data_IF_114174364348
#
_entry.id   IF_114174364348
#
_cell.length_a   1.000
_cell.length_b   1.000
_cell.length_c   1.000
_cell.angle_alpha   90.00
_cell.angle_beta   90.00
_cell.angle_gamma   90.00
#
_symmetry.space_group_name_H-M   'P 1'
#
loop_
_entity.id
_entity.type
_entity.pdbx_description
1 polymer ?
#
# COMPACT_ATOMS: atom_id res chain seq x y z
N UNK A 1 13.82 5.07 -28.41
CA UNK A 1 13.04 4.10 -27.93
C UNK A 1 13.71 3.99 -26.79
N UNK A 2 15.44 3.72 -26.72
CA UNK A 2 15.83 3.98 -25.27
C UNK A 2 15.45 4.74 -24.50
N UNK A 3 15.56 6.49 -24.73
CA UNK A 3 15.15 7.46 -24.07
C UNK A 3 14.18 7.22 -22.93
N UNK A 4 12.97 6.04 -23.63
CA UNK A 4 11.62 6.01 -22.95
C UNK A 4 12.05 4.87 -22.26
N UNK A 5 12.89 3.69 -22.31
CA UNK A 5 12.87 2.65 -21.55
C UNK A 5 13.50 3.24 -20.11
N UNK A 6 14.31 4.76 -20.33
CA UNK A 6 15.69 4.68 -19.46
C UNK A 6 14.25 5.69 -17.91
N UNK A 7 13.75 6.52 -19.23
CA UNK A 7 12.65 7.20 -18.08
C UNK A 7 11.44 6.38 -17.45
N UNK A 8 11.46 5.13 -17.88
CA UNK A 8 10.26 4.11 -17.36
C UNK A 8 11.29 3.17 -16.17
N UNK A 9 12.23 3.35 -16.11
CA UNK A 9 13.01 2.19 -15.28
C UNK A 9 13.34 3.73 -13.90
N UNK A 10 13.85 4.84 -14.30
CA UNK A 10 14.17 5.92 -13.59
C UNK A 10 12.86 5.94 -12.40
N UNK A 11 11.61 5.94 -13.30
CA UNK A 11 9.96 5.96 -12.13
C UNK A 11 9.99 4.60 -11.58
N UNK A 12 10.42 3.71 -12.01
CA UNK A 12 10.16 2.58 -11.05
C UNK A 12 10.76 2.62 -10.12
N UNK A 13 12.10 2.96 -10.22
CA UNK A 13 13.05 3.07 -9.36
C UNK A 13 12.61 4.53 -8.19
N UNK A 14 12.09 5.05 -8.29
CA UNK A 14 11.97 6.20 -7.68
C UNK A 14 10.71 6.23 -6.91
N UNK A 15 9.35 5.34 -7.03
CA UNK A 15 8.51 4.89 -6.42
C UNK A 15 8.77 3.62 -5.69
N UNK A 16 9.41 2.89 -6.28
CA UNK A 16 9.86 1.39 -5.39
C UNK A 16 11.27 1.46 -4.32
N UNK A 17 10.77 2.16 -3.30
CA UNK A 17 12.03 2.14 -2.25
C UNK A 17 12.91 0.76 -2.16
N UNK A 18 11.91 0.10 -1.45
CA UNK A 18 11.68 -1.74 -0.81
C UNK A 18 11.46 -2.25 -2.32
N UNK A 19 12.71 -2.97 -3.19
CA UNK A 19 12.23 -3.87 -4.29
C UNK A 19 12.06 -5.26 -4.02
N UNK A 20 12.55 -5.57 -2.84
CA UNK A 20 12.24 -6.88 -2.28
C UNK A 20 11.57 -6.80 -1.65
N UNK A 21 10.83 -8.01 -1.04
CA UNK A 21 9.88 -8.86 -0.11
C UNK A 21 9.92 -10.42 0.53
N UNK A 22 10.36 -10.70 1.85
CA UNK A 22 9.87 -9.93 2.96
C UNK A 22 10.66 -8.31 3.71
N UNK A 23 12.03 -8.52 2.96
CA UNK A 23 13.02 -7.52 3.79
C UNK A 23 13.13 -6.30 2.69
N UNK A 24 13.65 -5.34 3.18
CA UNK A 24 13.61 -4.03 2.48
C UNK A 24 15.16 -3.61 2.16
N UNK A 25 15.80 -3.86 1.02
CA UNK A 25 17.19 -3.60 0.70
C UNK A 25 17.74 -4.87 1.38
N UNK A 26 17.77 -6.49 1.16
CA UNK A 26 18.29 -7.15 1.81
C UNK A 26 18.29 -7.48 3.40
N UNK A 27 17.73 -6.20 3.79
CA UNK A 27 17.48 -6.06 5.54
C UNK A 27 15.69 -6.28 5.93
N UNK A 28 15.60 -6.37 6.72
CA UNK A 28 14.33 -6.47 7.90
C UNK A 28 14.16 -5.01 8.65
N UNK A 29 15.33 -4.48 8.70
CA UNK A 29 15.08 -2.82 9.38
C UNK A 29 16.29 -1.91 8.91
N UNK A 30 16.02 -1.64 7.00
CA UNK A 30 16.97 -0.69 6.45
C UNK A 30 16.82 0.68 7.27
N UNK A 31 18.31 1.17 6.32
CA UNK A 31 18.44 2.91 7.12
C UNK A 31 16.92 3.75 6.72
N UNK A 32 16.43 4.22 7.41
CA UNK A 32 15.37 4.93 7.45
C UNK A 32 15.27 6.68 7.77
N UNK A 33 14.72 7.47 6.98
CA UNK A 33 14.74 9.01 7.20
C UNK A 33 13.78 9.13 7.83
N UNK A 34 12.55 9.17 8.62
CA UNK A 34 11.28 9.72 8.63
C UNK A 34 11.14 10.90 8.82
N UNK A 35 12.15 12.11 9.32
CA UNK A 35 12.02 13.25 10.10
C UNK A 35 11.84 13.53 8.00
N UNK A 36 12.37 13.56 7.00
CA UNK A 36 12.72 13.63 5.77
C UNK A 36 11.42 13.05 5.21
N UNK A 37 10.70 11.91 5.28
CA UNK A 37 9.88 11.33 4.62
C UNK A 37 8.53 11.62 4.89
N UNK A 38 8.81 11.89 5.81
CA UNK A 38 6.65 12.93 6.38
C UNK A 38 7.30 14.17 7.09
N UNK A 39 7.91 14.56 6.29
CA UNK A 39 7.91 16.25 6.22
C UNK A 39 7.12 17.10 5.18
N UNK A 40 6.38 17.69 5.65
CA UNK A 40 5.02 18.09 4.67
C UNK A 40 5.31 19.57 4.16
N UNK A 41 6.67 20.57 4.31
CA UNK A 41 6.66 20.99 3.70
C UNK A 41 8.31 21.13 2.82
N UNK A 42 8.38 19.97 1.91
CA UNK A 42 9.36 19.67 0.94
C UNK A 42 9.24 20.79 0.25
N UNK A 43 10.19 21.36 -0.48
CA UNK A 43 10.29 22.17 -1.73
C UNK A 43 10.15 21.21 -2.78
N UNK A 44 8.79 21.52 -4.11
CA UNK A 44 8.62 20.67 -4.84
C UNK A 44 9.57 21.31 -6.02
N UNK A 45 10.20 20.08 -6.69
CA UNK A 45 11.67 20.64 -7.45
C UNK A 45 10.76 21.21 -8.41
N UNK A 46 11.46 21.44 -9.46
CA UNK A 46 10.84 21.88 -10.90
C UNK A 46 9.98 21.51 -11.81
N UNK A 47 9.91 19.74 -11.60
CA UNK A 47 8.97 18.90 -11.95
C UNK A 47 8.55 18.05 -10.84
N UNK A 48 7.12 17.66 -10.84
CA UNK A 48 6.66 16.76 -10.06
C UNK A 48 7.06 14.75 -10.33
N UNK A 49 7.94 14.63 -11.54
CA UNK A 49 8.45 13.54 -12.17
C UNK A 49 9.87 12.98 -11.25
N UNK A 50 10.78 14.11 -10.90
CA UNK A 50 11.70 13.33 -9.88
C UNK A 50 11.76 14.15 -8.17
N UNK A 51 11.13 12.95 -7.63
CA UNK A 51 10.81 12.91 -6.67
C UNK A 51 12.35 13.60 -5.68
N UNK A 52 12.35 14.73 -4.93
CA UNK A 52 13.37 15.42 -4.23
C UNK A 52 13.98 14.40 -2.87
N UNK A 53 12.83 13.39 -2.59
CA UNK A 53 13.28 12.63 -1.35
C UNK A 53 14.68 11.86 -1.60
N UNK A 54 15.75 11.83 -0.53
CA UNK A 54 16.63 10.76 -1.34
C UNK A 54 16.21 9.43 -0.56
N UNK A 55 16.75 8.48 -0.73
CA UNK A 55 16.22 6.65 -0.99
C UNK A 55 16.22 6.57 0.90
N UNK A 56 16.79 7.06 1.86
CA UNK A 56 16.41 6.81 3.25
C UNK A 56 14.68 6.96 3.77
N UNK A 57 14.65 8.56 2.94
CA UNK A 57 13.51 8.95 3.42
C UNK A 57 12.36 8.26 2.57
N UNK A 58 12.67 8.03 1.24
CA UNK A 58 11.49 6.94 0.65
C UNK A 58 11.35 5.58 1.02
N UNK A 59 12.45 5.01 1.45
CA UNK A 59 12.35 3.33 2.51
C UNK A 59 11.57 3.80 3.40
N UNK A 60 11.87 5.18 4.85
CA UNK A 60 10.54 4.80 5.39
C UNK A 60 9.23 5.46 5.18
N UNK A 61 8.72 5.74 4.28
CA UNK A 61 7.20 5.87 3.66
C UNK A 61 7.02 4.30 3.42
N UNK A 62 7.59 3.43 2.47
CA UNK A 62 7.42 2.33 2.00
C UNK A 62 7.34 1.61 2.60
N UNK A 63 8.67 1.51 4.17
CA UNK A 63 8.34 0.56 5.44
C UNK A 63 7.07 0.77 6.30
N UNK A 64 7.00 1.96 6.49
CA UNK A 64 5.20 2.85 7.41
C UNK A 64 4.27 2.11 6.21
N UNK A 65 4.19 2.22 5.21
CA UNK A 65 3.16 1.53 4.53
C UNK A 65 3.09 -0.25 4.64
N UNK A 66 4.18 -0.98 4.53
CA UNK A 66 4.16 -2.14 4.86
C UNK A 66 3.81 -2.56 6.44
N UNK A 67 4.52 -2.05 7.55
CA UNK A 67 3.48 -2.21 8.45
C UNK A 67 2.42 -1.24 9.38
N UNK A 68 2.23 -0.47 8.55
CA UNK A 68 0.55 0.06 8.59
C UNK A 68 -0.47 -1.50 7.78
N UNK A 69 0.13 -1.85 6.63
CA UNK A 69 -1.07 -3.17 5.96
C UNK A 69 -0.70 -4.07 6.68
N UNK A 70 0.33 -4.66 7.93
CA UNK A 70 0.42 -5.66 8.90
C UNK A 70 -1.00 -4.86 9.58
N UNK A 71 -1.02 -3.91 10.37
CA UNK A 71 -2.08 -3.90 11.46
C UNK A 71 -3.12 -3.62 11.13
N UNK A 72 -3.63 -2.87 9.54
CA UNK A 72 -4.78 -2.60 9.09
C UNK A 72 -5.34 -4.65 8.81
N UNK A 73 -4.41 -5.33 8.58
CA UNK A 73 -4.92 -6.90 8.17
C UNK A 73 -5.23 -7.24 9.60
N UNK A 74 -4.25 -6.80 10.74
CA UNK A 74 -4.75 -7.76 11.93
C UNK A 74 -6.42 -7.00 12.55
N UNK A 75 -6.55 -5.62 12.15
CA UNK A 75 -7.94 -5.19 12.68
C UNK A 75 -8.63 -5.77 12.15
N UNK A 76 -8.90 -5.95 10.44
CA UNK A 76 -9.70 -6.55 9.59
C UNK A 76 -9.80 -8.21 10.34
N UNK A 77 -9.16 -8.93 10.72
CA UNK A 77 -9.22 -10.07 11.12
C UNK A 77 -10.20 -10.27 12.64
N UNK A 78 -10.27 -9.29 13.41
CA UNK A 78 -11.15 -9.33 14.62
C UNK A 78 -11.93 -8.63 13.65
N UNK A 79 -12.58 -8.23 13.09
CA UNK A 79 -13.41 -7.37 12.71
C UNK A 79 -14.23 -8.33 11.79
N UNK A 80 -13.70 -9.35 10.67
CA UNK A 80 -13.98 -10.17 10.40
C UNK A 80 -14.67 -11.28 10.83
N UNK A 81 -13.81 -11.63 12.13
CA UNK A 81 -14.60 -12.68 12.99
C UNK A 81 -15.76 -12.38 13.66
N UNK A 82 -15.80 -10.85 14.19
CA UNK A 82 -16.60 -10.86 14.77
C UNK A 82 -18.14 -10.37 13.96
N UNK A 83 -18.00 -10.41 12.70
CA UNK A 83 -19.22 -10.38 11.69
C UNK A 83 -19.20 -11.31 11.20
N UNK A 84 -18.40 -13.01 11.23
CA UNK A 84 -18.65 -13.88 10.88
C UNK A 84 -19.94 -15.15 12.11
N UNK A 85 -19.79 -14.32 13.43
CA UNK A 85 -20.57 -15.44 14.28
C UNK A 85 -21.76 -14.58 14.17
N UNK A 86 -22.11 -13.75 13.41
CA UNK A 86 -23.25 -12.72 13.35
C UNK A 86 -24.17 -12.78 12.01
N UNK A 87 -25.13 -12.43 11.66
CA UNK A 87 -26.12 -12.10 10.75
C UNK A 87 -25.42 -11.57 9.69
N UNK A 88 -23.94 -10.95 9.80
CA UNK A 88 -23.64 -10.31 8.81
C UNK A 88 -22.52 -11.09 8.31
N UNK A 89 -21.99 -12.44 8.11
CA UNK A 89 -21.55 -13.49 7.66
C UNK A 89 -20.86 -12.91 5.98
N UNK A 90 -21.71 -12.83 5.17
CA UNK A 90 -21.75 -12.33 3.65
C UNK A 90 -21.05 -11.09 3.94
N UNK A 91 -20.81 -10.06 4.90
CA UNK A 91 -19.91 -9.06 4.56
C UNK A 91 -18.56 -9.14 5.22
N UNK A 92 -18.17 -10.24 5.89
CA UNK A 92 -17.22 -11.08 6.43
C UNK A 92 -16.44 -11.55 5.68
N UNK A 93 -17.55 -12.43 4.58
CA UNK A 93 -16.66 -13.09 3.34
C UNK A 93 -16.11 -11.92 1.88
N UNK A 94 -17.00 -11.15 1.92
CA UNK A 94 -16.89 -9.65 1.24
C UNK A 94 -15.41 -8.91 1.52
N UNK A 95 -15.29 -9.22 3.13
CA UNK A 95 -14.58 -8.42 3.32
C UNK A 95 -12.93 -8.95 3.22
N UNK A 96 -13.12 -10.57 3.44
CA UNK A 96 -12.20 -11.22 3.44
C UNK A 96 -11.15 -11.12 1.89
N UNK A 97 -12.44 -11.22 1.21
CA UNK A 97 -11.55 -11.51 -0.42
C UNK A 97 -11.29 -10.12 -0.92
N UNK A 98 -11.68 -9.00 -0.39
CA UNK A 98 -11.36 -7.70 -0.85
C UNK A 98 -9.70 -7.45 -0.13
N UNK A 99 -9.57 -8.06 1.28
CA UNK A 99 -8.45 -7.51 1.78
C UNK A 99 -7.10 -8.55 1.14
N UNK A 100 -7.22 -9.98 0.89
CA UNK A 100 -6.67 -10.84 0.62
C UNK A 100 -6.09 -10.59 -0.94
N UNK A 101 -7.10 -10.24 -2.14
CA UNK A 101 -6.50 -9.41 -3.41
C UNK A 101 -6.15 -8.00 -2.98
N UNK A 102 -6.03 -7.22 -2.44
CA UNK A 102 -5.38 -6.03 -1.90
C UNK A 102 -3.96 -6.75 -1.53
N UNK A 103 -3.99 -7.84 -0.92
CA UNK A 103 -2.49 -7.67 -0.16
C UNK A 103 -2.16 -8.85 -1.16
N UNK A 104 -2.31 -9.68 -2.06
CA UNK A 104 -2.03 -9.67 -3.03
C UNK A 104 -1.89 -9.29 -4.01
N UNK A 105 -1.99 -7.93 -4.59
CA UNK A 105 -1.58 -6.87 -5.48
C UNK A 105 -0.22 -5.75 -4.68
N UNK A 106 -0.32 -5.83 -3.74
CA UNK A 106 0.63 -5.17 -3.02
C UNK A 106 1.98 -5.87 -2.87
N UNK A 107 1.91 -7.37 -2.64
CA UNK A 107 3.31 -7.90 -2.55
C UNK A 107 3.55 -8.17 -4.73
N UNK A 108 2.28 -8.34 -5.26
CA UNK A 108 2.55 -8.43 -6.50
C UNK A 108 3.50 -7.44 -6.93
N UNK A 109 2.86 -5.63 -6.66
CA UNK A 109 3.59 -4.65 -7.28
C UNK A 109 4.68 -4.43 -6.56
N UNK A 110 5.69 -4.69 -5.66
CA UNK A 110 6.81 -5.45 -4.89
C UNK A 110 7.50 -5.93 -6.05
N UNK A 111 7.19 -7.43 -6.39
CA UNK A 111 8.01 -8.30 -6.74
C UNK A 111 7.85 -7.88 -8.00
N UNK A 112 6.90 -7.49 -9.06
CA UNK A 112 7.29 -7.48 -10.33
C UNK A 112 7.60 -5.97 -10.57
N UNK A 113 7.94 -5.20 -9.95
CA UNK A 113 8.66 -3.46 -9.88
C UNK A 113 7.70 -2.77 -10.44
N UNK A 114 6.36 -2.56 -9.38
CA UNK A 114 5.37 -1.67 -9.88
C UNK A 114 4.82 -1.94 -11.61
N UNK A 115 4.40 -3.07 -11.86
CA UNK A 115 3.48 -3.05 -13.39
C UNK A 115 2.19 -1.73 -13.48
N UNK A 116 2.03 -1.07 -13.96
CA UNK A 116 0.80 -0.11 -14.30
C UNK A 116 0.00 -0.80 -14.00
N UNK A 117 -0.65 -1.79 -14.49
CA UNK A 117 -1.68 -2.15 -14.42
C UNK A 117 -2.32 -2.89 -12.90
N UNK A 118 -1.33 -3.15 -12.40
CA UNK A 118 -1.30 -4.18 -10.75
C UNK A 118 -1.13 -2.90 -9.77
N UNK A 119 -0.51 -1.70 -10.42
CA UNK A 119 -0.81 -0.63 -9.15
C UNK A 119 -2.00 -0.18 -9.57
N UNK A 120 -2.73 -0.22 -10.58
CA UNK A 120 -4.07 0.53 -10.72
C UNK A 120 -5.42 -0.34 -10.61
N UNK A 121 -5.20 -1.69 -10.19
CA UNK A 121 -5.81 -2.44 -9.73
C UNK A 121 -5.76 -2.31 -7.99
N UNK A 122 -4.38 -2.27 -7.58
CA UNK A 122 -4.40 -2.15 -6.01
C UNK A 122 -4.96 -0.68 -5.44
N UNK A 123 -4.90 0.33 -6.20
CA UNK A 123 -5.99 1.46 -5.58
C UNK A 123 -7.62 1.45 -5.85
N UNK A 124 -7.59 0.77 -7.09
CA UNK A 124 -8.75 0.36 -7.30
C UNK A 124 -10.00 -0.79 -6.01
N UNK A 125 -9.18 -1.57 -5.93
CA UNK A 125 -9.39 -2.44 -4.73
C UNK A 125 -9.40 -1.85 -3.22
N UNK A 126 -8.58 -0.97 -3.39
CA UNK A 126 -8.41 -0.52 -1.95
C UNK A 126 -9.61 0.68 -1.64
N UNK A 127 -10.30 1.19 -2.51
CA UNK A 127 -11.49 1.94 -2.64
C UNK A 127 -12.42 1.10 -2.56
N UNK A 128 -12.37 0.44 -2.71
CA UNK A 128 -13.64 -1.42 -2.78
C UNK A 128 -13.62 -1.55 -0.62
N UNK A 129 -12.64 -1.86 -0.67
CA UNK A 129 -11.92 -2.22 0.90
C UNK A 129 -12.89 -0.67 1.94
N UNK A 130 -12.04 0.44 1.49
CA UNK A 130 -13.14 1.12 2.21
C UNK A 130 -13.98 1.51 2.12
N UNK A 131 -15.13 1.56 1.03
CA UNK A 131 -16.05 1.37 0.38
C UNK A 131 -17.10 0.46 1.35
N UNK A 132 -16.70 -0.85 1.34
CA UNK A 132 -17.35 -1.86 1.87
C UNK A 132 -17.29 -2.20 3.61
N UNK A 133 -16.04 -1.56 4.06
CA UNK A 133 -15.97 -1.06 5.67
C UNK A 133 -16.63 0.14 5.92
N UNK A 134 -16.92 0.94 5.15
CA UNK A 134 -17.66 2.01 4.83
C UNK A 134 -19.53 1.59 5.72
N UNK A 135 -19.81 0.69 4.24
CA UNK A 135 -21.13 -0.25 4.52
C UNK A 135 -21.18 -0.65 5.56
N UNK A 136 -20.31 -1.46 6.40
CA UNK A 136 -20.02 -2.26 7.47
C UNK A 136 -20.66 -1.47 8.67
N UNK A 137 -20.35 -0.36 8.99
CA UNK A 137 -19.93 0.74 9.83
C UNK A 137 -21.76 1.25 9.43
N UNK A 138 -22.37 1.70 8.39
CA UNK A 138 -23.13 2.34 8.33
C UNK A 138 -24.35 1.49 8.68
N UNK A 139 -24.33 -0.03 8.55
CA UNK A 139 -25.66 -0.78 8.85
C UNK A 139 -25.10 -1.22 10.51
N UNK A 140 -23.85 -1.44 10.84
CA UNK A 140 -23.70 -1.20 12.44
C UNK A 140 -24.55 0.02 13.23
N UNK A 141 -24.36 0.73 12.59
CA UNK A 141 -25.32 2.49 13.33
C UNK A 141 -26.55 2.41 12.98
N UNK A 142 -27.30 1.43 12.21
CA UNK A 142 -28.69 1.05 11.93
C UNK A 142 -29.47 0.53 13.09
N UNK A 143 -28.69 -0.52 13.50
CA UNK A 143 -29.15 -1.30 14.41
C UNK A 143 -29.45 -1.19 15.86
#
# INVERSE_FOLDING_TARGET
LEASSAASDVYKRQSLACADFPTCQGTYLPEMDFKSGFNLNQEVGPNYLYGLLDNPARVAIHYSHRVSAILVTFIFLILMSRLWFSEAAPLASTLGILLLTQIALGITNVVYVLPLYVAIAHNLFAACLLLATFTVNYLAWKK
#
